data_IF_740443267566
#
_entry.id   IF_740443267566
#
_cell.length_a   1.000
_cell.length_b   1.000
_cell.length_c   1.000
_cell.angle_alpha   90.00
_cell.angle_beta   90.00
_cell.angle_gamma   90.00
#
_symmetry.space_group_name_H-M   'P 1'
#
loop_
_entity.id
_entity.type
_entity.pdbx_description
1 polymer ?
#
# COMPACT_ATOMS: atom_id res chain seq x y z
N UNK A 1 17.58 -2.68 -8.49
CA UNK A 1 17.29 -3.95 -9.08
C UNK A 1 15.69 -3.49 -9.44
N UNK A 2 15.37 -3.39 -10.22
CA UNK A 2 14.03 -4.06 -11.30
C UNK A 2 13.07 -5.13 -11.56
N UNK A 3 12.59 -5.56 -10.75
CA UNK A 3 12.23 -7.02 -11.35
C UNK A 3 10.96 -6.55 -12.17
N UNK A 4 10.43 -6.49 -13.28
CA UNK A 4 9.36 -6.42 -13.97
C UNK A 4 8.39 -7.60 -13.50
N UNK A 5 7.26 -7.25 -13.16
CA UNK A 5 6.45 -8.71 -13.08
C UNK A 5 5.86 -8.77 -14.54
N UNK A 6 5.44 -10.29 -14.45
CA UNK A 6 4.88 -10.55 -15.81
C UNK A 6 4.02 -10.23 -16.39
N UNK A 7 4.10 -10.01 -17.93
CA UNK A 7 2.72 -8.78 -18.46
C UNK A 7 1.12 -8.85 -18.04
N UNK A 8 1.06 -10.51 -17.57
CA UNK A 8 -0.04 -11.26 -17.41
C UNK A 8 -0.55 -10.65 -15.82
N UNK A 9 0.20 -10.86 -14.96
CA UNK A 9 -0.19 -10.77 -13.83
C UNK A 9 -0.10 -9.13 -13.42
N UNK A 10 0.54 -8.59 -14.37
CA UNK A 10 0.21 -7.11 -13.95
C UNK A 10 -0.78 -6.23 -15.10
N UNK A 11 -1.94 -6.83 -15.79
CA UNK A 11 -2.91 -6.90 -16.32
C UNK A 11 -3.75 -7.33 -14.98
N UNK A 12 -4.18 -8.49 -15.25
CA UNK A 12 -4.95 -9.15 -13.75
C UNK A 12 -4.73 -8.07 -12.59
N UNK A 13 -3.41 -7.15 -12.41
CA UNK A 13 -3.78 -6.58 -11.27
C UNK A 13 -4.51 -4.74 -11.37
N UNK A 14 -3.98 -4.38 -12.54
CA UNK A 14 -4.62 -3.59 -13.18
C UNK A 14 -6.43 -3.67 -13.49
N UNK A 15 -7.01 -4.67 -14.05
CA UNK A 15 -7.95 -5.05 -13.96
C UNK A 15 -8.63 -5.34 -12.61
N UNK A 16 -8.16 -5.97 -11.70
CA UNK A 16 -8.70 -6.06 -10.39
C UNK A 16 -8.80 -4.08 -9.94
N UNK A 17 -8.09 -3.53 -10.11
CA UNK A 17 -7.54 -2.29 -9.96
C UNK A 17 -8.79 -1.20 -10.37
N UNK A 18 -9.39 -1.64 -11.31
CA UNK A 18 -10.10 -1.03 -12.94
C UNK A 18 -9.22 0.04 -13.33
N UNK A 19 -8.23 -0.13 -13.66
CA UNK A 19 -7.55 0.78 -14.03
C UNK A 19 -7.29 2.18 -13.60
N UNK A 20 -7.60 1.79 -12.12
CA UNK A 20 -6.71 2.72 -10.92
C UNK A 20 -5.17 3.03 -10.59
N UNK A 21 -4.50 4.00 -10.74
CA UNK A 21 -2.92 3.52 -10.38
C UNK A 21 -3.22 3.75 -8.81
N UNK A 22 -4.09 4.10 -7.97
CA UNK A 22 -4.21 4.19 -6.88
C UNK A 22 -4.70 2.71 -6.23
N UNK A 23 -5.97 2.54 -6.86
CA UNK A 23 -6.19 1.15 -6.59
C UNK A 23 -4.81 -0.01 -6.86
N UNK A 24 -4.18 -0.03 -7.97
CA UNK A 24 -3.01 -0.86 -8.58
C UNK A 24 -1.69 -0.66 -6.88
N UNK A 25 -1.65 0.52 -6.71
CA UNK A 25 -0.72 0.57 -5.47
C UNK A 25 -1.45 0.34 -4.42
N UNK A 26 -2.64 0.59 -4.35
CA UNK A 26 -3.19 -0.30 -2.39
C UNK A 26 -3.21 -1.65 -2.55
N UNK A 27 -3.80 -2.58 -4.17
CA UNK A 27 -3.37 -3.63 -3.92
C UNK A 27 -1.98 -4.40 -3.64
N UNK A 28 -1.01 -3.91 -4.31
CA UNK A 28 0.59 -4.28 -4.30
C UNK A 28 0.72 -4.11 -2.81
N UNK A 29 0.55 -2.71 -2.13
CA UNK A 29 0.80 -2.53 -0.58
C UNK A 29 -0.14 -3.66 0.29
N UNK A 30 -1.25 -3.95 -0.32
CA UNK A 30 -1.61 -5.14 0.75
C UNK A 30 -1.45 -6.44 0.57
N UNK A 31 -0.84 -6.71 -1.01
CA UNK A 31 0.22 -8.10 -1.20
C UNK A 31 1.58 -7.90 -0.06
N UNK A 32 1.91 -6.57 0.13
CA UNK A 32 3.65 -6.84 0.83
C UNK A 32 3.28 -6.64 2.16
N UNK A 33 1.91 -6.34 2.83
CA UNK A 33 1.78 -6.42 4.09
C UNK A 33 1.75 -7.86 4.35
N UNK A 34 0.29 -8.49 3.30
CA UNK A 34 0.17 -10.00 3.77
C UNK A 34 1.43 -11.00 3.74
N UNK A 35 2.40 -10.55 2.90
CA UNK A 35 3.77 -11.03 2.79
C UNK A 35 4.56 -11.30 3.98
N UNK A 36 4.33 -9.73 4.48
CA UNK A 36 5.19 -9.49 5.59
C UNK A 36 4.89 -9.95 6.78
N UNK A 37 3.23 -10.19 7.36
CA UNK A 37 2.94 -10.97 7.71
C UNK A 37 3.17 -12.66 7.98
N UNK A 38 2.97 -13.47 6.76
CA UNK A 38 3.23 -14.52 6.87
C UNK A 38 5.02 -15.06 6.95
N UNK A 39 5.50 -14.16 6.82
CA UNK A 39 7.20 -13.70 6.86
C UNK A 39 7.59 -13.85 8.28
N UNK A 40 7.09 -12.72 9.59
CA UNK A 40 7.36 -12.26 10.98
C UNK A 40 5.96 -13.17 11.80
N UNK A 41 5.18 -13.65 11.53
CA UNK A 41 4.39 -13.97 12.22
C UNK A 41 3.39 -13.18 13.59
N UNK A 42 4.21 -11.50 13.06
CA UNK A 42 3.23 -10.64 13.61
C UNK A 42 2.01 -9.92 13.47
N UNK A 43 1.40 -9.84 14.19
CA UNK A 43 -0.11 -9.53 14.10
C UNK A 43 -0.07 -7.71 13.95
N UNK A 44 1.21 -7.25 14.01
CA UNK A 44 1.22 -5.84 14.36
C UNK A 44 2.66 -5.42 13.29
N UNK A 45 1.80 -4.64 12.32
CA UNK A 45 2.80 -3.94 11.52
C UNK A 45 3.12 -2.86 11.00
N UNK A 46 4.00 -1.82 10.99
CA UNK A 46 4.10 -0.69 10.79
C UNK A 46 4.68 -0.28 9.20
N UNK A 47 3.95 0.19 8.51
CA UNK A 47 4.63 0.22 6.99
C UNK A 47 5.04 1.79 6.68
N UNK A 48 6.36 2.50 6.44
CA UNK A 48 6.40 3.59 6.30
C UNK A 48 5.81 3.99 4.97
N UNK A 49 5.27 4.82 4.21
CA UNK A 49 5.13 4.88 2.14
C UNK A 49 5.67 6.23 2.51
N UNK A 50 6.32 6.26 1.14
CA UNK A 50 7.02 8.05 1.18
C UNK A 50 5.65 8.13 0.25
N UNK A 51 4.85 9.56 1.02
CA UNK A 51 4.46 10.53 0.49
C UNK A 51 4.90 11.64 -0.25
N UNK A 52 4.34 12.35 -1.62
CA UNK A 52 4.88 13.29 -2.03
C UNK A 52 3.73 14.82 -1.40
N UNK A 53 4.38 15.43 -0.20
CA UNK A 53 3.66 16.37 0.38
C UNK A 53 3.18 17.62 -1.46
N UNK A 54 2.46 17.75 -1.58
CA UNK A 54 1.83 18.78 -2.75
C UNK A 54 2.01 20.16 -1.62
N UNK A 55 3.41 20.82 -1.03
CA UNK A 55 3.31 21.98 -0.24
C UNK A 55 3.96 22.74 -1.43
N UNK A 56 3.25 24.36 -1.55
CA UNK A 56 3.03 24.99 -2.86
C UNK A 56 4.49 25.83 -2.61
N UNK A 57 5.60 25.71 -2.32
CA UNK A 57 6.95 26.32 -1.72
C UNK A 57 8.04 26.15 -2.38
N UNK A 58 8.29 26.45 -3.48
CA UNK A 58 9.89 26.76 -4.35
C UNK A 58 10.63 25.20 -3.95
N UNK A 59 10.86 24.35 -3.26
CA UNK A 59 11.18 23.13 -3.02
C UNK A 59 10.74 21.85 -2.28
N UNK A 60 10.48 20.75 -3.56
CA UNK A 60 9.47 19.91 -3.73
C UNK A 60 10.43 19.26 -1.83
N UNK A 61 9.76 18.90 -0.72
CA UNK A 61 10.59 18.45 -0.22
C UNK A 61 9.47 17.13 -0.44
N UNK A 62 10.62 16.01 -1.33
CA UNK A 62 10.07 14.48 -1.32
C UNK A 62 10.45 13.56 -0.48
N UNK A 63 10.08 14.09 0.91
CA UNK A 63 10.12 12.92 1.76
C UNK A 63 9.18 13.30 3.20
N UNK A 64 8.14 13.18 3.21
CA UNK A 64 7.01 12.64 4.01
C UNK A 64 6.85 11.45 4.14
N UNK A 65 7.17 10.70 5.16
CA UNK A 65 6.72 9.28 5.48
C UNK A 65 5.66 9.10 6.51
N UNK A 66 4.15 8.62 5.82
CA UNK A 66 3.71 8.20 5.99
C UNK A 66 3.66 6.87 7.19
N UNK A 67 3.51 6.62 8.05
CA UNK A 67 3.67 5.52 8.92
C UNK A 67 2.12 4.42 8.75
N UNK A 68 1.87 3.92 7.91
CA UNK A 68 0.63 3.35 8.23
C UNK A 68 0.93 2.21 9.30
N UNK A 69 -0.29 1.88 10.43
CA UNK A 69 0.54 0.98 11.48
C UNK A 69 -1.07 -0.02 11.19
N UNK A 70 -1.05 -0.92 10.70
CA UNK A 70 -2.18 -2.19 10.36
C UNK A 70 -1.96 -3.25 11.46
N UNK A 71 -3.23 -3.75 11.48
CA UNK A 71 -3.26 -4.75 12.31
C UNK A 71 -3.99 -5.94 11.80
N UNK A 72 -2.87 -6.72 11.06
CA UNK A 72 -3.42 -8.19 10.75
C UNK A 72 -3.77 -9.32 11.50
N UNK A 73 -4.71 -9.49 11.63
CA UNK A 73 -5.23 -11.25 12.54
C UNK A 73 -4.98 -12.06 11.45
N UNK A 74 -5.22 -13.27 12.00
CA UNK A 74 -5.45 -14.60 11.37
C UNK A 74 -6.78 -15.05 10.86
N UNK A 75 -7.84 -14.10 11.02
CA UNK A 75 -9.06 -14.09 10.52
C UNK A 75 -9.05 -13.30 9.79
N UNK A 76 -8.18 -11.65 9.19
CA UNK A 76 -8.38 -10.50 8.41
C UNK A 76 -8.39 -11.48 7.13
N UNK A 77 -9.13 -10.99 6.26
CA UNK A 77 -9.52 -11.53 4.78
C UNK A 77 -8.52 -10.43 4.14
N UNK A 78 -7.76 -10.96 2.60
CA UNK A 78 -7.52 -9.93 2.17
C UNK A 78 -8.32 -8.49 1.71
N UNK A 79 -9.46 -8.75 1.45
CA UNK A 79 -10.49 -7.94 1.11
C UNK A 79 -10.21 -6.63 2.54
N UNK A 80 -10.21 -7.46 3.97
CA UNK A 80 -10.42 -6.31 4.97
C UNK A 80 -8.70 -5.30 5.06
N UNK A 81 -7.55 -6.25 4.82
CA UNK A 81 -6.59 -5.47 4.84
C UNK A 81 -6.67 -4.23 3.81
N UNK A 82 -7.16 -4.56 2.62
CA UNK A 82 -7.68 -3.39 1.36
C UNK A 82 -8.19 -2.46 1.96
N UNK A 83 -9.46 -2.42 3.04
CA UNK A 83 -10.14 -1.53 3.00
C UNK A 83 -9.52 -0.72 4.19
N UNK A 84 -8.51 -1.40 4.91
CA UNK A 84 -8.02 -0.92 6.02
C UNK A 84 -6.29 0.11 5.45
N UNK A 85 -6.25 -0.21 4.63
CA UNK A 85 -5.19 0.33 4.02
C UNK A 85 -5.57 1.43 3.08
N UNK A 86 -7.00 1.61 2.10
CA UNK A 86 -7.63 2.33 2.04
C UNK A 86 -7.70 3.57 2.64
N UNK A 87 -8.34 3.69 4.10
CA UNK A 87 -8.59 4.24 4.71
C UNK A 87 -7.53 4.53 5.43
N UNK A 88 -6.23 3.98 5.79
CA UNK A 88 -5.43 4.83 6.30
C UNK A 88 -4.25 5.71 4.89
N UNK A 89 -4.55 5.39 4.02
CA UNK A 89 -4.23 6.36 3.08
C UNK A 89 -5.01 7.16 2.92
N UNK A 90 -6.40 7.11 2.43
CA UNK A 90 -7.17 8.43 2.56
C UNK A 90 -6.65 9.16 3.91
N UNK A 91 -6.96 8.82 5.29
CA UNK A 91 -6.96 10.08 6.45
C UNK A 91 -5.15 10.30 6.09
N UNK A 92 -4.15 9.84 5.61
CA UNK A 92 -2.73 10.40 5.57
C UNK A 92 -2.86 11.35 4.30
N UNK A 93 -3.71 11.70 3.59
CA UNK A 93 -3.97 12.51 2.70
C UNK A 93 -4.84 13.80 2.74
N UNK A 94 -5.21 13.72 3.92
CA UNK A 94 -6.17 14.98 4.36
C UNK A 94 -5.36 15.78 5.14
#
# INVERSE_FOLDING_TARGET
ICRSLSPEVSQRIMTMANHSDMAAYLILLAGIECLLYKYTDRTSLILGIPTISKQKSSHSAVNTIVLLKNRLTSQSTFKTVFEQLKEAVHDSLK
#
